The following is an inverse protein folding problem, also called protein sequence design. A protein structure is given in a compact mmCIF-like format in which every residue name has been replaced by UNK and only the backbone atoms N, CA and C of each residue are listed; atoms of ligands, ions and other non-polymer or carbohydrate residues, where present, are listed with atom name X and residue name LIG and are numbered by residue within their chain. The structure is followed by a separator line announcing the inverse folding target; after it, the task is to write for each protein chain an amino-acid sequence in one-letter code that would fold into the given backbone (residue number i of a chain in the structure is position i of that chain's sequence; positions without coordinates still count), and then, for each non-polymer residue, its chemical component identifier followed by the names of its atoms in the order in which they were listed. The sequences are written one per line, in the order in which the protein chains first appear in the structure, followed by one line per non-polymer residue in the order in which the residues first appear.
data_IF_203238504267
#
_entry.id   IF_203238504267
#
_cell.length_a   1.000
_cell.length_b   1.000
_cell.length_c   1.000
_cell.angle_alpha   90.00
_cell.angle_beta   90.00
_cell.angle_gamma   90.00
#
_symmetry.space_group_name_H-M   'P 1'
#
loop_
_entity.id
_entity.type
_entity.pdbx_description
1 polymer ?
#
# COMPACT_ATOMS: atom_id res chain seq x y z
N UNK A 1 -10.22 -13.08 10.36
CA UNK A 1 -10.47 -14.95 9.48
C UNK A 1 -10.53 -16.01 10.29
N UNK A 2 -10.18 -16.07 12.15
CA UNK A 2 -10.28 -16.66 13.41
C UNK A 2 -11.92 -16.80 13.31
N UNK A 3 -12.70 -15.78 13.54
CA UNK A 3 -14.51 -16.27 13.38
C UNK A 3 -14.80 -16.99 12.30
N UNK A 4 -14.30 -16.81 10.84
CA UNK A 4 -15.04 -17.41 9.63
C UNK A 4 -14.38 -18.89 10.29
N UNK A 5 -13.09 -18.96 10.59
CA UNK A 5 -12.68 -20.32 11.14
C UNK A 5 -13.92 -21.36 11.67
N UNK A 6 -14.20 -20.28 12.81
CA UNK A 6 -14.69 -20.55 14.06
C UNK A 6 -16.47 -21.21 14.04
N UNK A 7 -16.81 -20.14 13.29
CA UNK A 7 -17.69 -20.15 12.84
C UNK A 7 -18.94 -20.48 11.44
N UNK A 8 -18.10 -19.97 10.63
CA UNK A 8 -18.45 -20.75 8.82
C UNK A 8 -17.39 -21.74 8.60
N UNK A 9 -16.24 -21.96 8.99
CA UNK A 9 -15.60 -23.09 7.82
C UNK A 9 -14.80 -24.31 8.84
N UNK A 10 -16.01 -24.08 9.92
CA UNK A 10 -14.94 -25.32 10.72
C UNK A 10 -13.89 -26.55 10.39
N UNK A 11 -14.72 -26.99 9.10
CA UNK A 11 -13.41 -28.30 8.25
C UNK A 11 -12.29 -27.41 7.90
N UNK A 12 -12.07 -26.35 7.64
CA UNK A 12 -10.99 -26.37 7.22
C UNK A 12 -9.88 -26.11 7.93
N UNK A 13 -8.69 -26.92 7.34
CA UNK A 13 -7.32 -27.56 8.24
C UNK A 13 -6.30 -26.34 7.73
N UNK A 14 -6.67 -25.14 7.97
CA UNK A 14 -5.39 -24.13 8.20
C UNK A 14 -5.20 -23.48 9.10
N UNK A 15 -3.90 -22.38 8.98
CA UNK A 15 -3.82 -21.82 10.25
C UNK A 15 -3.68 -20.54 9.84
N UNK A 16 -4.12 -19.46 10.05
CA UNK A 16 -3.93 -18.38 10.28
C UNK A 16 -3.28 -17.39 11.45
N UNK A 17 -2.48 -16.75 10.76
CA UNK A 17 -1.82 -15.59 12.05
C UNK A 17 -2.03 -14.17 11.79
N UNK A 18 -2.53 -13.29 12.22
CA UNK A 18 -2.19 -11.55 12.13
C UNK A 18 -0.95 -11.79 12.08
N UNK A 19 -0.43 -10.62 10.97
CA UNK A 19 1.34 -10.02 10.77
C UNK A 19 0.89 -8.94 10.65
N UNK A 20 -0.03 -8.13 11.36
CA UNK A 20 -0.67 -6.41 11.14
C UNK A 20 0.68 -5.29 11.39
N UNK A 21 0.73 -6.24 12.61
CA UNK A 21 2.35 -5.32 13.37
C UNK A 21 3.21 -5.84 13.18
N UNK A 22 4.04 -6.54 11.64
CA UNK A 22 4.82 -6.63 11.18
C UNK A 22 5.54 -6.27 10.20
N UNK A 23 4.19 -5.45 9.49
CA UNK A 23 4.55 -4.66 7.78
C UNK A 23 4.12 -2.81 8.69
N UNK A 24 5.06 -2.09 7.82
CA UNK A 24 4.21 -1.07 7.75
C UNK A 24 4.43 -0.78 5.70
N UNK A 25 2.92 0.00 6.01
CA UNK A 25 2.64 0.31 5.18
C UNK A 25 2.26 1.81 4.65
N UNK A 26 2.98 2.96 2.95
CA UNK A 26 2.56 3.51 3.17
C UNK A 26 1.64 4.05 1.72
N UNK A 27 0.66 5.00 1.63
CA UNK A 27 0.09 4.89 0.41
C UNK A 27 0.74 6.48 -0.76
N UNK A 28 0.77 6.10 -1.50
CA UNK A 28 1.35 7.06 -2.55
C UNK A 28 0.14 6.99 -3.74
N UNK A 29 -0.64 8.22 -3.47
CA UNK A 29 -1.54 8.28 -4.61
C UNK A 29 -1.42 10.12 -5.65
N UNK A 30 -2.41 10.07 -6.43
CA UNK A 30 -2.51 11.14 -7.22
C UNK A 30 -1.67 10.60 -8.56
N UNK A 31 -1.65 11.59 -9.77
CA UNK A 31 -1.47 11.67 -10.68
C UNK A 31 0.05 11.49 -11.14
N UNK A 32 0.86 11.41 -10.01
CA UNK A 32 2.23 11.47 -10.16
C UNK A 32 2.73 10.25 -9.41
N UNK A 33 2.00 9.46 -9.29
CA UNK A 33 2.28 8.71 -7.99
C UNK A 33 3.23 7.55 -8.59
N UNK A 34 2.79 6.89 -9.60
CA UNK A 34 3.83 6.57 -10.30
C UNK A 34 5.24 6.73 -10.65
N UNK A 35 5.56 8.12 -11.07
CA UNK A 35 7.06 8.45 -11.59
C UNK A 35 7.35 8.83 -10.06
N UNK A 36 6.63 8.64 -8.74
CA UNK A 36 6.94 8.94 -7.41
C UNK A 36 8.00 7.62 -7.01
N UNK A 37 7.13 6.74 -7.25
CA UNK A 37 7.35 5.24 -6.85
C UNK A 37 8.73 4.70 -7.95
N UNK A 38 8.73 5.41 -9.15
CA UNK A 38 9.78 5.03 -9.77
C UNK A 38 10.91 5.47 -9.36
N UNK A 39 10.94 6.67 -8.75
CA UNK A 39 12.18 7.29 -9.10
C UNK A 39 12.39 7.09 -7.14
N UNK A 40 11.72 6.32 -6.52
CA UNK A 40 11.39 5.78 -4.99
C UNK A 40 12.45 4.58 -5.33
N UNK A 41 12.25 3.43 -6.04
CA UNK A 41 12.54 2.31 -6.70
C UNK A 41 13.08 2.18 -7.81
N UNK A 42 14.06 2.70 -8.41
CA UNK A 42 14.27 2.57 -9.85
C UNK A 42 14.58 1.05 -10.52
N UNK A 43 15.01 0.44 -9.73
CA UNK A 43 15.29 -0.66 -10.36
C UNK A 43 14.46 -2.14 -10.31
N UNK A 44 12.66 -1.43 -9.94
CA UNK A 44 11.40 -2.31 -9.79
C UNK A 44 10.69 -1.39 -11.56
N UNK A 45 10.83 -2.33 -12.27
CA UNK A 45 9.41 -1.88 -13.26
C UNK A 45 8.06 -1.90 -12.44
N UNK A 46 7.43 -0.68 -12.65
CA UNK A 46 6.09 -0.25 -11.73
C UNK A 46 5.14 0.34 -12.82
N UNK A 47 5.60 0.20 -14.67
CA UNK A 47 4.99 0.57 -15.40
C UNK A 47 3.82 -0.09 -15.42
N UNK A 48 3.05 0.20 -16.21
CA UNK A 48 1.70 -0.07 -16.61
C UNK A 48 1.27 -1.47 -17.11
N UNK A 49 2.15 -2.08 -17.85
CA UNK A 49 2.35 -2.75 -18.33
C UNK A 49 2.97 -4.56 -17.38
N UNK A 50 3.97 -3.52 -16.37
CA UNK A 50 4.31 -4.58 -15.55
C UNK A 50 3.72 -5.18 -14.32
N UNK A 51 2.56 -3.66 -13.90
CA UNK A 51 1.90 -3.69 -12.44
C UNK A 51 0.40 -2.72 -13.04
N UNK A 52 0.03 -3.92 -13.41
CA UNK A 52 -1.58 -3.94 -13.89
C UNK A 52 -2.20 -3.35 -12.30
N UNK A 53 -3.31 -2.76 -12.33
CA UNK A 53 -4.50 -2.66 -11.42
C UNK A 53 -4.89 -3.73 -10.61
N UNK A 54 -5.05 -3.56 -9.17
CA UNK A 54 -5.15 -4.47 -8.74
C UNK A 54 -3.68 -5.67 -8.66
N UNK A 55 -2.70 -5.64 -9.12
CA UNK A 55 -1.53 -6.43 -9.31
C UNK A 55 -0.99 -5.74 -8.52
N UNK A 56 0.08 -6.61 -7.40
CA UNK A 56 1.22 -7.30 -7.08
C UNK A 56 2.91 -7.22 -7.47
N UNK A 57 3.56 -6.82 -7.00
CA UNK A 57 5.23 -6.60 -7.15
C UNK A 57 5.60 -6.97 -5.64
N UNK A 58 6.04 -8.09 -5.93
CA UNK A 58 7.03 -8.30 -4.65
C UNK A 58 8.71 -8.25 -5.24
N UNK A 59 9.45 -8.05 -3.98
CA UNK A 59 10.67 -7.56 -4.39
C UNK A 59 11.50 -7.52 -3.04
N UNK A 60 12.54 -7.55 -2.86
CA UNK A 60 13.62 -6.70 -1.70
C UNK A 60 14.14 -5.23 -1.78
N UNK A 61 14.11 -5.02 -0.47
CA UNK A 61 14.83 -3.71 -0.78
C UNK A 61 15.31 -3.76 0.54
N UNK A 62 17.01 -3.45 0.72
CA UNK A 62 18.17 -3.52 1.66
C UNK A 62 18.08 -4.90 2.29
N UNK A 63 18.20 -6.41 1.75
CA UNK A 63 17.49 -7.81 1.97
C UNK A 63 16.42 -7.86 2.93
N UNK A 64 15.54 -6.79 2.91
CA UNK A 64 14.36 -7.44 3.29
C UNK A 64 12.77 -7.19 2.05
N UNK A 65 11.95 -7.49 2.83
CA UNK A 65 10.90 -8.00 1.90
C UNK A 65 10.18 -6.62 1.50
N UNK A 66 9.60 -6.33 0.28
CA UNK A 66 9.43 -4.79 -0.06
C UNK A 66 8.01 -5.63 -1.21
N UNK A 67 6.57 -4.97 -0.77
CA UNK A 67 5.43 -5.13 -1.39
C UNK A 67 5.27 -4.06 -2.21
N UNK A 68 4.74 -4.08 -3.35
CA UNK A 68 3.59 -2.88 -3.90
C UNK A 68 2.45 -3.13 -4.64
N UNK A 69 1.95 -3.04 -4.24
CA UNK A 69 0.62 -3.13 -4.76
C UNK A 69 -0.04 -1.93 -5.31
N UNK A 70 -0.64 -2.10 -6.90
CA UNK A 70 -1.71 -1.31 -7.06
C UNK A 70 -2.98 -1.21 -7.06
N UNK A 71 -3.28 -0.30 -6.14
CA UNK A 71 -4.73 -0.64 -5.70
C UNK A 71 -5.12 1.05 -5.11
N UNK A 72 -6.16 1.08 -4.78
CA UNK A 72 -6.21 2.96 -4.36
C UNK A 72 -7.74 2.52 -3.26
N UNK A 73 -7.68 3.46 -2.18
CA UNK A 73 -8.83 3.76 -1.31
C UNK A 73 -9.39 5.18 -1.58
N UNK A 74 -8.52 6.46 -2.27
CA UNK A 74 -8.94 7.23 -2.85
C UNK A 74 -9.74 7.73 -3.77
N UNK A 75 -9.15 6.58 -4.42
CA UNK A 75 -9.92 6.42 -5.88
C UNK A 75 -9.27 7.18 -6.89
N UNK A 76 -8.16 7.65 -6.77
CA UNK A 76 -7.13 8.24 -7.24
C UNK A 76 -6.05 6.91 -7.98
N UNK A 77 -5.16 6.92 -8.84
CA UNK A 77 -4.04 6.71 -9.14
C UNK A 77 -3.04 6.04 -7.54
N UNK A 78 -3.03 5.21 -7.45
CA UNK A 78 -2.14 4.48 -6.02
C UNK A 78 -1.92 3.62 -6.22
N UNK A 79 -0.97 3.89 -5.12
CA UNK A 79 0.58 2.53 -4.92
C UNK A 79 1.01 1.94 -3.43
N UNK A 80 0.49 0.99 -2.80
CA UNK A 80 0.47 0.57 -1.38
C UNK A 80 1.87 -0.07 -1.27
N UNK A 81 2.81 0.53 -1.16
CA UNK A 81 3.97 -0.17 -0.34
C UNK A 81 4.28 -0.65 0.97
N UNK A 82 4.12 -1.77 1.12
CA UNK A 82 4.55 -2.59 2.35
C UNK A 82 6.21 -3.14 2.53
N UNK A 83 6.78 -2.58 3.39
CA UNK A 83 7.83 -3.32 3.91
C UNK A 83 7.78 -3.86 5.80
N UNK A 84 8.95 -4.31 6.20
CA UNK A 84 8.78 -4.74 7.82
C UNK A 84 8.77 -3.80 8.41
N UNK A 85 8.24 -3.88 9.78
CA UNK A 85 7.43 -2.72 10.49
C UNK A 85 8.76 -1.86 10.28
N UNK A 86 9.89 -2.31 11.01
CA UNK A 86 11.16 -1.54 11.41
C UNK A 86 11.62 -0.98 10.50
N UNK A 87 11.54 -0.74 9.43
CA UNK A 87 12.15 -0.41 8.07
C UNK A 87 10.70 1.11 7.50
N UNK A 88 9.64 0.96 8.17
CA UNK A 88 8.44 2.32 7.93
C UNK A 88 9.31 4.05 7.72
N UNK A 89 9.58 3.78 8.97
CA UNK A 89 10.43 5.26 9.04
C UNK A 89 11.72 5.44 7.95
N UNK A 90 12.21 4.24 7.37
CA UNK A 90 13.30 4.45 6.26
C UNK A 90 11.95 4.54 5.19
N UNK A 91 10.99 3.91 4.76
CA UNK A 91 10.50 3.91 3.39
C UNK A 91 9.65 5.33 3.83
N UNK A 92 9.03 5.74 4.40
CA UNK A 92 8.31 7.05 4.93
C UNK A 92 9.43 8.22 3.99
N UNK A 93 10.57 8.51 4.67
CA UNK A 93 11.76 9.70 4.25
C UNK A 93 12.28 9.11 3.34
N UNK A 94 12.35 8.19 2.36
CA UNK A 94 12.66 8.05 0.85
C UNK A 94 11.63 8.11 0.06
N UNK A 95 9.97 8.02 0.43
CA UNK A 95 8.98 8.46 -0.45
C UNK A 95 9.01 10.12 -0.16
N UNK A 96 9.27 10.61 0.85
CA UNK A 96 9.23 12.09 0.77
C UNK A 96 10.13 12.72 0.01
N UNK A 97 11.60 11.84 -0.05
CA UNK A 97 12.75 12.62 -0.93
C UNK A 97 12.05 12.55 -2.38
N UNK A 98 11.95 11.20 -2.74
CA UNK A 98 11.74 10.88 -4.50
C UNK A 98 10.60 11.84 -4.66
N UNK A 99 9.42 11.94 -3.71
CA UNK A 99 8.28 12.91 -4.23
C UNK A 99 8.77 14.43 -4.06
N UNK A 100 9.69 15.08 -3.94
CA UNK A 100 10.18 16.56 -3.57
C UNK A 100 10.45 17.21 -4.89
N UNK A 101 10.45 16.66 -6.37
CA UNK A 101 10.46 17.32 -7.46
C UNK A 101 8.54 16.88 -8.14
N UNK A 102 8.32 16.47 -6.95
CA UNK A 102 6.61 16.38 -7.47
C UNK A 102 5.53 16.81 -6.45
N UNK A 103 6.01 17.79 -5.76
CA UNK A 103 5.27 18.11 -4.78
C UNK A 103 4.38 17.20 -3.92
N UNK A 104 4.98 16.05 -3.69
CA UNK A 104 4.74 15.26 -2.67
C UNK A 104 4.52 16.06 -1.45
N UNK A 105 2.79 15.54 -0.95
CA UNK A 105 3.08 16.18 0.62
C UNK A 105 2.26 14.69 1.77
N UNK A 106 2.44 14.86 2.61
CA UNK A 106 1.78 14.09 3.84
C UNK A 106 0.14 14.30 3.44
N UNK A 107 -0.66 13.38 3.89
CA UNK A 107 -1.95 13.30 3.80
C UNK A 107 -2.43 12.50 5.42
N UNK A 108 -4.05 13.09 5.46
CA UNK A 108 -4.33 12.13 6.57
C UNK A 108 -5.52 11.54 6.47
N UNK A 109 -6.00 10.66 7.76
CA UNK A 109 -7.39 10.00 7.08
C UNK A 109 -8.23 11.32 7.40
N UNK A 110 -8.62 11.94 7.54
CA UNK A 110 -9.67 13.20 6.85
C UNK A 110 -10.13 13.37 5.30
N UNK A 111 -8.98 13.47 4.61
CA UNK A 111 -9.10 13.39 3.64
C UNK A 111 -8.92 12.59 2.42
N UNK A 112 -8.10 11.16 3.35
CA UNK A 112 -8.86 9.81 2.56
C UNK A 112 -9.80 9.80 3.41
N UNK A 113 -11.11 10.46 4.07
CA UNK A 113 -12.17 9.78 4.45
C UNK A 113 -13.09 10.85 3.01
N UNK A 114 -12.81 12.21 2.64
CA UNK A 114 -13.58 12.80 1.92
C UNK A 114 -13.07 12.53 0.45
N UNK A 115 -12.18 11.60 0.13
CA UNK A 115 -12.21 10.96 -1.18
C UNK A 115 -12.48 9.97 -1.57
N UNK A 116 -12.57 9.13 -0.44
CA UNK A 116 -13.33 7.31 -0.44
C UNK A 116 -14.61 7.70 -0.88
N UNK A 117 -15.37 9.15 -0.11
CA UNK A 117 -16.94 9.06 0.16
C UNK A 117 -17.32 9.38 -1.81
N UNK A 118 -16.36 10.28 -2.39
CA UNK A 118 -16.64 10.80 -3.52
C UNK A 118 -16.69 9.82 -4.54
N UNK A 119 -15.55 8.50 -4.43
CA UNK A 119 -15.49 7.88 -5.15
C UNK A 119 -16.86 6.35 -4.30
N UNK A 120 -17.61 6.46 -3.98
CA UNK A 120 -18.79 5.44 -3.28
C UNK A 120 -18.09 4.24 -2.44
N UNK A 121 -17.13 4.79 -2.01
CA UNK A 121 -16.41 3.61 -1.29
C UNK A 121 -17.17 3.43 0.35
N UNK A 122 -17.88 2.21 0.73
CA UNK A 122 -18.31 1.98 1.66
C UNK A 122 -17.12 1.48 2.98
N UNK A 123 -17.30 2.30 4.09
CA UNK A 123 -16.64 1.98 4.96
C UNK A 123 -17.54 1.60 6.27
N UNK A 124 -17.15 0.96 7.22
CA UNK A 124 -18.06 0.70 8.66
C UNK A 124 -18.53 1.77 9.41
N UNK A 125 -18.73 1.43 10.53
CA UNK A 125 -18.66 2.71 11.47
C UNK A 125 -16.99 2.77 11.84
N UNK A 126 -16.34 4.22 11.96
CA UNK A 126 -15.04 4.53 12.43
C UNK A 126 -15.33 4.47 13.98
#
# INVERSE_FOLDING_TARGET
LEFLLDTAWPDLRVAVTSVSDEWAAMSVAGPNSRAIVSAAFPALDVSDAALVHMGLLESEWQGRALRILRLSYSGERAYEIYVGATAGEQLWSRLLEAGRAFDLKPYGVDALGALRVEKGHVAGPE
#
